data_IF_671329180637
#
_entry.id   IF_671329180637
#
_cell.length_a   1.000
_cell.length_b   1.000
_cell.length_c   1.000
_cell.angle_alpha   90.00
_cell.angle_beta   90.00
_cell.angle_gamma   90.00
#
_symmetry.space_group_name_H-M   'P 1'
#
loop_
_entity.id
_entity.type
_entity.pdbx_description
1 polymer ?
#
# COMPACT_ATOMS: atom_id res chain seq x y z
N UNK A 1 4.28 8.00 17.20
CA UNK A 1 3.48 7.57 15.66
C UNK A 1 4.25 6.32 14.65
N UNK A 2 3.09 5.71 14.24
CA UNK A 2 3.47 4.36 13.82
C UNK A 2 3.75 4.99 12.32
N UNK A 3 4.38 4.69 10.93
CA UNK A 3 4.32 4.85 9.91
C UNK A 3 3.96 3.76 9.15
N UNK A 4 3.47 2.35 9.61
CA UNK A 4 2.98 0.80 9.28
C UNK A 4 1.85 0.49 9.46
N UNK A 5 1.40 -0.28 9.18
CA UNK A 5 0.15 -1.32 9.85
C UNK A 5 0.49 -2.34 9.45
N UNK A 6 -0.39 -3.60 10.15
CA UNK A 6 -0.04 -5.03 10.01
C UNK A 6 -1.24 -5.28 8.99
N UNK A 7 -0.97 -6.59 8.23
CA UNK A 7 -1.98 -7.25 7.56
C UNK A 7 -3.22 -7.00 8.63
N UNK A 8 -2.65 -7.84 9.68
CA UNK A 8 -4.11 -8.16 10.88
C UNK A 8 -5.15 -6.68 10.86
N UNK A 9 -4.13 -5.79 11.15
CA UNK A 9 -5.21 -4.66 10.96
C UNK A 9 -5.73 -3.76 9.38
N UNK A 10 -5.10 -3.98 8.61
CA UNK A 10 -5.66 -3.79 7.28
C UNK A 10 -6.78 -4.49 7.14
N UNK A 11 -6.87 -6.12 7.59
CA UNK A 11 -8.03 -7.02 7.26
C UNK A 11 -9.66 -6.41 7.89
N UNK A 12 -8.84 -5.86 9.18
CA UNK A 12 -9.84 -5.34 10.56
C UNK A 12 -10.82 -4.04 9.59
N UNK A 13 -10.02 -3.57 9.07
CA UNK A 13 -10.47 -2.19 8.51
C UNK A 13 -11.50 -2.88 7.35
N UNK A 14 -10.55 -3.64 6.18
CA UNK A 14 -11.78 -4.10 5.65
C UNK A 14 -13.11 -4.13 5.93
N UNK A 15 -13.30 -4.91 6.98
CA UNK A 15 -13.99 -6.51 7.41
C UNK A 15 -15.26 -5.27 7.83
N UNK A 16 -14.63 -4.00 8.46
CA UNK A 16 -15.53 -3.11 9.03
C UNK A 16 -15.70 -2.04 7.91
N UNK A 17 -15.74 -2.22 6.34
CA UNK A 17 -16.03 -0.92 5.47
C UNK A 17 -15.03 0.32 6.13
N UNK A 18 -14.16 0.32 6.72
CA UNK A 18 -13.28 1.71 6.42
C UNK A 18 -13.02 1.71 5.17
N UNK A 19 -13.23 3.07 4.70
CA UNK A 19 -12.80 3.46 3.07
C UNK A 19 -11.10 3.97 3.65
N UNK A 20 -10.51 3.15 2.46
CA UNK A 20 -9.41 3.36 2.52
C UNK A 20 -8.89 2.94 1.03
N UNK A 21 -8.02 4.09 0.44
CA UNK A 21 -7.29 3.66 -0.80
C UNK A 21 -5.68 2.98 -0.31
N UNK A 22 -5.93 1.60 -1.18
CA UNK A 22 -4.48 0.91 -0.90
C UNK A 22 -3.91 1.58 -2.97
N UNK A 23 -2.63 1.73 -2.18
CA UNK A 23 -1.48 2.05 -3.23
C UNK A 23 -0.49 1.14 -3.38
N UNK A 24 -0.65 0.70 -4.82
CA UNK A 24 0.48 -0.33 -5.38
C UNK A 24 1.94 0.23 -5.86
N UNK A 25 2.75 0.27 -4.77
CA UNK A 25 4.04 1.25 -5.58
C UNK A 25 4.92 -0.03 -6.84
N UNK A 26 4.57 -1.51 -6.79
CA UNK A 26 5.50 -2.07 -7.47
C UNK A 26 5.42 -1.80 -9.03
N UNK A 27 6.27 -2.35 -9.68
CA UNK A 27 6.29 -2.22 -11.17
C UNK A 27 5.27 -2.91 -11.67
N UNK A 28 5.51 -2.26 -12.84
CA UNK A 28 3.94 -3.23 -13.80
C UNK A 28 4.31 -4.74 -13.88
N UNK A 29 5.27 -5.43 -14.05
CA UNK A 29 5.40 -6.89 -14.10
C UNK A 29 5.01 -7.49 -13.08
N UNK A 30 5.12 -6.26 -11.69
CA UNK A 30 4.87 -7.58 -10.43
C UNK A 30 3.27 -7.22 -10.17
N UNK A 31 2.66 -6.02 -10.77
CA UNK A 31 0.99 -6.14 -10.76
C UNK A 31 0.79 -7.48 -11.46
N UNK A 32 1.33 -7.46 -12.83
CA UNK A 32 0.58 -8.24 -13.63
C UNK A 32 0.40 -9.95 -12.92
N UNK A 33 1.58 -9.58 -12.13
CA UNK A 33 1.46 -10.84 -11.55
C UNK A 33 0.56 -11.52 -10.55
N UNK A 34 0.38 -10.56 -9.58
CA UNK A 34 -0.98 -10.71 -8.60
C UNK A 34 -1.20 -8.80 -8.11
N UNK A 35 -2.00 -9.22 -7.21
CA UNK A 35 -2.59 -7.31 -6.82
C UNK A 35 -3.43 -7.59 -6.08
N UNK A 36 -3.87 -6.44 -5.00
CA UNK A 36 -4.85 -6.32 -3.83
C UNK A 36 -6.09 -5.94 -4.77
N UNK A 37 -6.95 -6.41 -4.65
CA UNK A 37 -8.25 -6.14 -4.96
C UNK A 37 -8.50 -4.59 -4.95
N UNK A 38 -8.67 -3.90 -5.86
CA UNK A 38 -9.19 -2.12 -6.20
C UNK A 38 -8.09 -1.45 -5.14
N UNK A 39 -6.76 -2.01 -5.45
CA UNK A 39 -5.28 -1.25 -5.75
C UNK A 39 -5.37 -0.12 -6.58
N UNK A 40 -5.12 1.14 -6.89
CA UNK A 40 -4.64 2.16 -7.41
C UNK A 40 -2.90 1.64 -7.81
N UNK A 41 -2.48 1.90 -8.70
CA UNK A 41 -1.39 1.70 -9.32
C UNK A 41 -0.67 2.52 -9.31
N UNK A 42 0.40 2.96 -8.68
CA UNK A 42 1.54 3.83 -9.38
C UNK A 42 2.97 3.62 -8.70
N UNK A 43 3.82 3.39 -9.81
CA UNK A 43 5.18 2.88 -9.55
C UNK A 43 5.90 3.77 -9.06
N UNK A 44 6.78 3.33 -7.78
CA UNK A 44 7.12 4.73 -6.84
C UNK A 44 8.13 5.56 -7.57
N UNK A 45 8.99 5.28 -8.66
CA UNK A 45 9.48 6.25 -9.40
C UNK A 45 8.56 7.48 -10.13
N UNK A 46 7.46 7.08 -10.08
CA UNK A 46 6.76 7.85 -10.76
C UNK A 46 5.73 8.91 -9.73
N UNK A 47 5.90 8.42 -8.18
CA UNK A 47 5.11 9.07 -7.61
C UNK A 47 5.28 10.61 -7.22
N UNK A 48 6.10 11.19 -7.53
CA UNK A 48 6.55 12.86 -7.39
C UNK A 48 5.70 12.81 -8.68
N UNK A 49 5.57 12.88 -9.86
CA UNK A 49 5.34 13.24 -10.91
C UNK A 49 3.65 13.24 -11.25
N UNK A 50 3.12 12.42 -10.24
CA UNK A 50 1.75 11.64 -10.38
C UNK A 50 1.06 11.86 -8.88
N UNK A 51 2.02 12.86 -8.04
CA UNK A 51 0.98 13.27 -6.85
C UNK A 51 -0.06 13.84 -6.38
N UNK A 52 -0.43 14.68 -7.73
CA UNK A 52 -2.11 15.31 -8.14
C UNK A 52 -3.40 14.68 -8.12
N UNK A 53 -2.89 13.10 -8.29
CA UNK A 53 -3.98 11.76 -8.11
C UNK A 53 -4.19 11.23 -7.24
N UNK A 54 -3.22 11.81 -6.47
CA UNK A 54 -3.93 11.26 -4.94
C UNK A 54 -4.25 12.01 -4.29
N UNK A 55 -5.21 11.90 -3.35
CA UNK A 55 -5.92 13.21 -2.14
C UNK A 55 -5.31 12.64 -0.86
N UNK A 56 -4.88 14.36 -0.52
CA UNK A 56 -3.97 14.07 0.70
C UNK A 56 -4.95 13.95 1.93
N UNK A 57 -6.21 14.39 2.00
CA UNK A 57 -6.98 14.19 2.97
C UNK A 57 -7.78 12.34 3.09
N UNK A 58 -7.31 11.55 2.04
CA UNK A 58 -7.45 10.08 2.39
C UNK A 58 -6.77 9.39 3.18
N UNK A 59 -7.60 8.54 3.49
CA UNK A 59 -6.79 7.32 4.25
C UNK A 59 -5.99 6.33 3.07
N UNK A 60 -4.80 6.20 3.29
CA UNK A 60 -3.99 5.62 2.04
C UNK A 60 -2.92 4.28 2.92
N UNK A 61 -3.12 3.00 2.26
CA UNK A 61 -2.25 2.45 2.63
C UNK A 61 -1.45 2.17 1.21
N UNK A 62 -0.39 2.40 1.70
CA UNK A 62 0.77 1.67 0.69
C UNK A 62 1.75 1.08 0.76
N UNK A 63 1.33 -0.22 -0.48
CA UNK A 63 2.41 -1.83 0.00
C UNK A 63 3.07 -1.65 -1.65
N UNK A 64 4.18 -2.88 -1.09
CA UNK A 64 5.12 -3.21 -2.23
C UNK A 64 5.67 -4.42 -2.02
N UNK A 65 6.30 -5.14 -2.35
CA UNK A 65 6.58 -6.64 -2.30
C UNK A 65 6.47 -7.23 -0.62
N UNK A 66 7.72 -6.08 -0.01
CA UNK A 66 7.83 -6.64 1.59
C UNK A 66 7.93 -5.50 2.51
N UNK A 67 7.34 -4.35 1.57
CA UNK A 67 7.56 -3.06 2.76
C UNK A 67 8.64 -1.99 3.02
N UNK A 68 9.20 -2.39 2.22
CA UNK A 68 10.92 -1.33 2.34
C UNK A 68 10.55 -0.23 1.02
N UNK A 69 10.16 -0.69 0.01
CA UNK A 69 9.95 0.80 -1.51
C UNK A 69 8.74 1.05 -0.73
N UNK A 70 7.33 0.87 -0.32
CA UNK A 70 6.44 1.48 0.69
C UNK A 70 6.83 2.16 1.39
N UNK A 71 7.46 1.98 2.04
CA UNK A 71 8.08 2.54 3.22
C UNK A 71 8.61 4.17 2.93
N UNK A 72 9.48 3.90 2.13
CA UNK A 72 9.73 4.88 1.69
C UNK A 72 8.94 5.83 1.22
N UNK A 73 7.42 5.80 0.23
CA UNK A 73 6.75 6.45 -0.37
C UNK A 73 6.25 7.16 0.99
N UNK A 74 5.73 6.29 2.19
CA UNK A 74 5.22 6.88 3.22
C UNK A 74 5.87 8.06 3.69
N UNK A 75 6.94 8.06 3.93
CA UNK A 75 7.97 8.98 4.49
C UNK A 75 7.86 10.08 3.07
N UNK A 76 7.80 10.24 1.82
CA UNK A 76 7.87 11.11 1.04
C UNK A 76 6.71 11.71 0.86
N UNK A 77 5.34 10.80 1.04
CA UNK A 77 4.14 11.45 1.22
C UNK A 77 3.87 12.14 2.02
N UNK A 78 4.44 11.96 3.84
CA UNK A 78 4.51 12.68 4.66
C UNK A 78 4.87 14.13 4.36
N UNK A 79 6.30 13.97 3.58
CA UNK A 79 7.05 15.51 3.63
C UNK A 79 5.81 16.21 2.32
N UNK A 80 4.68 15.79 1.87
CA UNK A 80 4.17 16.64 0.86
C UNK A 80 2.77 16.77 1.30
N UNK A 81 2.47 17.14 2.93
CA UNK A 81 1.41 17.02 3.65
C UNK A 81 0.23 16.07 3.83
N UNK A 82 0.32 14.32 3.14
CA UNK A 82 -0.28 13.81 3.65
C UNK A 82 -0.13 13.44 5.27
N UNK A 83 -0.77 13.09 5.79
CA UNK A 83 -0.97 12.80 7.19
C UNK A 83 -1.67 11.28 7.42
N UNK A 84 -2.43 10.91 6.45
CA UNK A 84 -3.24 9.77 7.08
C UNK A 84 -2.77 8.36 5.84
N UNK A 85 -1.27 8.22 5.74
CA UNK A 85 -0.33 7.55 5.17
C UNK A 85 0.34 6.44 6.05
N UNK A 86 0.09 5.07 5.96
CA UNK A 86 1.41 4.31 6.36
C UNK A 86 1.51 3.10 5.46
N UNK A 87 2.22 2.28 5.49
CA UNK A 87 2.88 1.55 5.05
C UNK A 87 2.28 -0.04 5.40
N UNK A 88 1.78 -1.02 4.53
CA UNK A 88 1.67 -2.16 4.88
C UNK A 88 2.73 -3.39 5.28
N UNK A 89 3.40 -3.57 6.42
CA UNK A 89 4.35 -3.89 7.36
C UNK A 89 4.49 -5.71 6.41
N UNK A 90 5.27 -6.01 6.18
CA UNK A 90 5.80 -6.80 5.13
C UNK A 90 5.35 -7.47 3.60
N UNK A 91 4.75 -6.07 3.46
CA UNK A 91 3.86 -5.90 2.13
C UNK A 91 3.46 -6.76 1.60
N UNK A 92 2.66 -6.98 0.41
CA UNK A 92 1.61 -8.32 -0.46
C UNK A 92 2.35 -9.51 -0.12
N UNK A 93 3.62 -9.61 0.26
CA UNK A 93 4.22 -11.10 0.54
C UNK A 93 3.68 -11.91 1.70
N UNK A 94 3.26 -11.14 2.93
CA UNK A 94 2.76 -11.19 4.10
C UNK A 94 1.75 -11.07 3.97
N UNK A 95 0.71 -10.17 3.53
CA UNK A 95 -0.87 -10.86 3.04
C UNK A 95 -1.32 -11.64 3.23
N UNK A 96 0.00 -12.63 1.40
CA UNK A 96 -0.52 -13.41 0.71
C UNK A 96 -0.39 -15.27 1.98
N UNK A 97 0.44 -14.59 3.00
CA UNK A 97 0.72 -15.84 4.00
C UNK A 97 0.12 -15.58 5.04
N UNK A 98 -0.46 -14.66 5.77
CA UNK A 98 -1.74 -14.50 6.71
C UNK A 98 -2.34 -14.66 6.82
N UNK A 99 -2.76 -13.79 5.15
CA UNK A 99 -4.71 -13.42 5.17
C UNK A 99 -5.34 -14.13 4.13
N UNK A 100 -4.43 -14.53 2.91
CA UNK A 100 -5.19 -15.14 2.02
C UNK A 100 -4.02 -16.28 1.40
N UNK A 101 -3.49 -17.34 2.00
CA UNK A 101 -2.09 -18.74 1.42
C UNK A 101 -2.81 -18.75 -0.05
N UNK A 102 -3.57 -18.37 -0.36
CA UNK A 102 -3.85 -19.09 -1.70
C UNK A 102 -3.52 -18.27 -3.17
N UNK A 103 -3.39 -17.05 -2.20
CA UNK A 103 -2.63 -16.15 -3.50
C UNK A 103 -1.33 -16.30 -4.28
N UNK A 104 -1.22 -15.88 -5.06
CA UNK A 104 0.50 -15.95 -5.98
C UNK A 104 1.01 -15.31 -5.07
N UNK A 105 2.28 -15.91 -4.95
CA UNK A 105 3.52 -15.50 -4.01
C UNK A 105 4.77 -15.40 -5.52
N UNK A 106 5.68 -14.24 -5.04
CA UNK A 106 6.63 -14.26 -6.42
C UNK A 106 7.91 -13.89 -5.36
#
# INVERSE_FOLDING_TARGET
MSFEITVQELQAKQNVGTDCVLLDVREQEEVELVQLPNSVHIPMGDIPSRLHELDPDSEIVVYCHHGVRSLQVVHFLHQHDFEHVVSLAGGIDFWAIEIEPEMTRY
#
